data_IF_003531725821
#
_entry.id   IF_003531725821
#
_cell.length_a   1.000
_cell.length_b   1.000
_cell.length_c   1.000
_cell.angle_alpha   90.00
_cell.angle_beta   90.00
_cell.angle_gamma   90.00
#
_symmetry.space_group_name_H-M   'P 1'
#
loop_
_entity.id
_entity.type
_entity.pdbx_description
1 polymer ?
#
# COMPACT_ATOMS: atom_id res chain seq x y z
N UNK A 1 22.37 20.09 -3.36
CA UNK A 1 21.21 20.09 -3.17
C UNK A 1 20.44 18.82 -3.15
N UNK A 2 20.04 18.39 -2.70
CA UNK A 2 19.11 17.06 -2.96
C UNK A 2 18.16 17.24 -3.34
N UNK A 3 17.34 17.41 -4.66
CA UNK A 3 16.88 17.37 -5.63
C UNK A 3 15.11 16.78 -4.94
N UNK A 4 13.80 17.70 -4.89
CA UNK A 4 13.31 16.96 -4.47
C UNK A 4 12.16 15.98 -5.19
N UNK A 5 11.89 14.74 -4.56
CA UNK A 5 11.38 13.56 -5.41
C UNK A 5 10.09 13.75 -5.76
N UNK A 6 9.76 13.81 -7.53
CA UNK A 6 8.76 14.03 -8.11
C UNK A 6 7.39 13.11 -7.42
N UNK A 7 6.93 14.25 -8.18
CA UNK A 7 5.33 13.50 -7.54
C UNK A 7 4.60 12.30 -8.86
N UNK A 8 5.50 11.34 -9.13
CA UNK A 8 5.00 10.94 -10.16
C UNK A 8 4.56 9.02 -9.24
N UNK A 9 3.77 8.94 -10.03
CA UNK A 9 2.33 7.15 -9.94
C UNK A 9 3.78 6.02 -10.52
N UNK A 10 3.36 4.95 -9.42
CA UNK A 10 3.86 3.99 -10.02
C UNK A 10 2.95 2.99 -9.46
N UNK A 11 2.44 1.62 -10.10
CA UNK A 11 1.69 0.82 -9.59
C UNK A 11 2.41 -0.49 -9.90
N UNK A 12 2.43 -1.52 -8.99
CA UNK A 12 2.84 -2.36 -9.13
C UNK A 12 1.99 -3.97 -8.69
N UNK A 13 2.21 -4.77 -9.51
CA UNK A 13 1.44 -6.21 -9.32
C UNK A 13 2.23 -7.25 -8.60
N UNK A 14 1.15 -7.85 -8.20
CA UNK A 14 1.63 -9.52 -7.12
C UNK A 14 0.69 -10.22 -7.94
N UNK A 15 1.28 -11.24 -8.68
CA UNK A 15 0.84 -12.74 -9.41
C UNK A 15 0.76 -14.31 -7.87
N UNK A 16 1.84 -14.07 -7.34
CA UNK A 16 2.11 -15.24 -6.55
C UNK A 16 2.62 -14.45 -5.13
N UNK A 17 1.84 -14.34 -4.16
CA UNK A 17 2.79 -14.52 -2.56
C UNK A 17 4.13 -15.22 -2.97
N UNK A 18 5.29 -14.14 -2.34
CA UNK A 18 6.58 -14.60 -1.59
C UNK A 18 6.03 -14.63 -0.29
N UNK A 19 5.93 -16.52 -0.30
CA UNK A 19 5.54 -16.55 1.19
C UNK A 19 6.63 -16.22 2.75
N UNK A 20 8.08 -16.29 1.71
CA UNK A 20 9.25 -16.18 2.84
C UNK A 20 9.79 -14.76 3.17
N UNK A 21 8.81 -13.49 2.58
CA UNK A 21 8.26 -12.27 3.37
C UNK A 21 7.31 -12.04 4.12
N UNK A 22 6.59 -12.95 4.88
CA UNK A 22 5.86 -13.19 5.32
C UNK A 22 6.56 -12.95 6.80
N UNK A 23 5.73 -12.40 7.56
CA UNK A 23 6.27 -12.21 9.26
C UNK A 23 4.90 -11.85 10.18
N UNK A 24 5.22 -12.46 11.21
CA UNK A 24 4.41 -12.29 12.69
C UNK A 24 4.24 -10.65 12.90
N UNK A 25 3.33 -10.37 13.67
CA UNK A 25 3.11 -9.01 14.03
C UNK A 25 4.17 -9.08 15.46
N UNK A 26 4.90 -7.86 15.51
CA UNK A 26 5.59 -7.75 16.42
C UNK A 26 5.02 -7.34 18.08
N UNK A 27 5.93 -8.33 19.38
CA UNK A 27 5.23 -8.06 20.11
C UNK A 27 4.73 -6.47 20.76
N UNK A 28 3.51 -6.68 21.47
CA UNK A 28 3.04 -5.31 21.96
C UNK A 28 2.04 -4.26 21.26
N UNK A 29 1.46 -5.56 20.11
CA UNK A 29 0.85 -4.63 18.91
C UNK A 29 -0.22 -5.95 19.00
N UNK A 30 -1.34 -5.49 18.17
CA UNK A 30 -2.46 -6.69 17.86
C UNK A 30 -3.06 -6.03 16.16
N UNK A 31 -3.74 -6.89 15.64
CA UNK A 31 -4.81 -6.41 14.49
C UNK A 31 -5.82 -6.31 14.97
N UNK A 32 -6.85 -5.62 14.47
CA UNK A 32 -8.55 -5.58 14.25
C UNK A 32 -8.79 -4.97 13.01
N UNK A 33 -10.34 -5.36 12.78
CA UNK A 33 -11.06 -3.97 12.09
C UNK A 33 -11.71 -2.96 13.05
N UNK A 34 -11.45 -1.77 12.01
CA UNK A 34 -11.77 -0.34 11.99
C UNK A 34 -13.17 -0.29 12.14
N UNK A 35 -13.09 0.21 13.17
CA UNK A 35 -14.82 -0.03 13.99
C UNK A 35 -15.46 1.82 13.38
N UNK A 36 -16.88 1.64 13.17
CA UNK A 36 -17.89 2.58 12.48
C UNK A 36 -17.41 4.10 12.78
N UNK A 37 -17.47 4.32 13.86
CA UNK A 37 -16.58 5.02 15.25
C UNK A 37 -15.50 5.92 14.93
N UNK A 38 -14.72 5.34 14.29
CA UNK A 38 -13.26 5.61 14.15
C UNK A 38 -12.65 5.67 12.42
N UNK A 39 -13.46 5.51 11.73
CA UNK A 39 -13.68 6.96 10.16
C UNK A 39 -12.92 7.87 10.21
N UNK A 40 -12.71 8.69 11.30
CA UNK A 40 -12.21 9.90 11.11
C UNK A 40 -10.72 9.96 11.43
N UNK A 41 -10.44 8.71 12.67
CA UNK A 41 -9.51 8.26 12.66
C UNK A 41 -8.08 7.46 11.61
N UNK A 42 -9.07 6.77 11.12
CA UNK A 42 -8.37 6.30 9.59
C UNK A 42 -8.32 7.36 8.59
N UNK A 43 -8.95 8.48 8.28
CA UNK A 43 -9.17 9.57 7.57
C UNK A 43 -7.67 10.54 7.82
N UNK A 44 -7.54 10.70 9.27
CA UNK A 44 -6.49 11.54 9.46
C UNK A 44 -5.16 10.60 9.54
N UNK A 45 -5.10 9.71 10.16
CA UNK A 45 -4.04 8.90 9.62
C UNK A 45 -3.34 8.45 8.03
N UNK A 46 -4.11 8.66 7.07
CA UNK A 46 -3.94 9.40 5.98
C UNK A 46 -3.39 10.42 5.19
N UNK A 47 -3.51 11.54 6.22
CA UNK A 47 -2.85 12.88 5.73
C UNK A 47 -1.69 13.14 6.36
N UNK A 48 -0.75 12.03 7.09
CA UNK A 48 0.40 12.39 7.61
C UNK A 48 1.41 12.25 6.71
N UNK A 49 2.25 13.07 6.90
CA UNK A 49 3.01 13.02 5.71
C UNK A 49 2.91 12.79 4.17
N UNK A 50 1.58 13.49 4.48
CA UNK A 50 1.35 13.89 2.68
C UNK A 50 1.67 14.70 1.64
N UNK A 51 3.16 15.87 2.93
CA UNK A 51 3.16 17.09 2.09
C UNK A 51 2.06 18.03 1.41
N UNK A 52 0.54 18.08 2.45
CA UNK A 52 -0.25 19.28 2.66
C UNK A 52 -1.11 18.68 1.56
N UNK A 53 -1.47 17.17 1.42
CA UNK A 53 -2.89 16.90 1.03
C UNK A 53 -4.26 17.57 1.85
N UNK A 54 -5.13 17.90 1.89
CA UNK A 54 -5.90 18.62 2.26
C UNK A 54 -6.87 17.11 2.72
N UNK A 55 -7.80 17.46 3.68
CA UNK A 55 -8.35 16.78 4.21
C UNK A 55 -9.95 16.28 3.79
N UNK A 56 -10.49 17.65 2.60
CA UNK A 56 -11.25 17.01 1.74
C UNK A 56 -10.91 16.41 0.57
N UNK A 57 -9.77 16.31 0.24
CA UNK A 57 -9.40 14.90 -0.57
C UNK A 57 -9.45 13.96 -0.24
N UNK A 58 -9.30 13.05 1.17
CA UNK A 58 -9.58 12.09 1.70
C UNK A 58 -11.08 11.79 1.96
N UNK A 59 -11.72 12.69 2.44
CA UNK A 59 -13.10 12.93 2.38
C UNK A 59 -14.11 12.70 0.79
N UNK A 60 -13.68 13.48 -0.08
CA UNK A 60 -14.04 13.07 -1.26
C UNK A 60 -13.16 11.41 -1.96
N UNK A 61 -12.57 11.22 -1.70
CA UNK A 61 -11.96 9.94 -2.11
C UNK A 61 -12.67 8.89 -1.03
N UNK A 62 -12.46 8.61 0.05
CA UNK A 62 -13.89 7.72 0.77
C UNK A 62 -14.98 7.85 0.40
N UNK A 63 -15.73 9.12 -0.11
CA UNK A 63 -16.85 9.36 -0.20
C UNK A 63 -17.62 8.62 -2.27
N UNK A 64 -16.16 9.06 -2.73
CA UNK A 64 -16.44 7.94 -3.98
C UNK A 64 -15.96 6.28 -4.19
N UNK A 65 -15.70 6.04 -3.51
CA UNK A 65 -14.93 4.54 -3.78
C UNK A 65 -15.32 3.69 -2.10
N UNK A 66 -15.42 4.54 -1.46
CA UNK A 66 -15.71 3.26 0.06
C UNK A 66 -17.47 3.13 0.27
N UNK A 67 -17.85 4.43 0.92
CA UNK A 67 -19.29 4.94 0.92
C UNK A 67 -20.40 4.00 0.42
N UNK A 68 -20.30 4.01 -1.23
CA UNK A 68 -21.06 3.26 -1.48
C UNK A 68 -21.45 1.65 -0.82
N UNK A 69 -19.90 0.92 -0.32
CA UNK A 69 -19.90 -0.08 0.17
C UNK A 69 -19.39 0.22 1.43
N UNK A 70 -19.92 0.53 2.28
CA UNK A 70 -19.46 1.18 3.97
C UNK A 70 -19.22 0.09 4.79
N UNK A 71 -20.12 -0.37 4.85
CA UNK A 71 -20.16 -1.52 5.83
C UNK A 71 -18.87 -2.45 5.39
N UNK A 72 -18.67 -2.63 4.07
CA UNK A 72 -17.45 -3.56 3.54
C UNK A 72 -16.55 -3.07 3.70
N UNK A 73 -16.14 -1.63 3.71
CA UNK A 73 -14.98 -1.09 4.29
C UNK A 73 -14.78 -1.72 5.77
N UNK A 74 -15.99 -0.93 6.33
CA UNK A 74 -15.59 -1.41 7.61
C UNK A 74 -15.24 -3.32 8.08
N UNK A 75 -15.76 -4.08 6.98
CA UNK A 75 -15.29 -5.66 7.42
C UNK A 75 -13.43 -5.59 6.43
N UNK A 76 -13.47 -4.44 6.04
CA UNK A 76 -11.91 -4.96 5.81
C UNK A 76 -10.94 -4.31 5.83
N UNK A 77 -11.51 -3.10 6.43
CA UNK A 77 -9.80 -1.96 6.98
C UNK A 77 -9.81 -2.37 8.20
N UNK A 78 -8.44 -2.75 8.00
CA UNK A 78 -7.41 -3.22 9.35
C UNK A 78 -6.27 -2.40 9.69
N UNK A 79 -6.58 -1.92 11.18
CA UNK A 79 -5.65 -1.37 11.98
C UNK A 79 -4.72 -2.09 12.86
N UNK A 80 -3.33 -1.92 12.87
CA UNK A 80 -2.68 -2.32 13.68
C UNK A 80 -2.10 -1.24 14.70
N UNK A 81 -2.55 -1.76 15.98
CA UNK A 81 -2.83 -1.16 16.96
C UNK A 81 -1.66 -1.33 17.93
N UNK A 82 -1.36 -0.45 18.95
CA UNK A 82 -0.62 -0.59 20.52
C UNK A 82 -1.24 -1.23 21.45
N UNK A 83 -0.08 -1.32 22.57
CA UNK A 83 -1.00 -2.16 23.81
C UNK A 83 -2.20 -1.26 24.54
N UNK A 84 -2.58 -0.24 24.15
CA UNK A 84 -3.12 0.62 24.51
C UNK A 84 -4.90 0.63 23.65
N UNK A 85 -4.78 -0.12 22.53
CA UNK A 85 -5.94 -0.27 21.56
C UNK A 85 -6.04 0.63 20.67
N UNK A 86 -5.18 1.74 20.53
CA UNK A 86 -4.59 3.00 19.77
C UNK A 86 -4.28 2.25 18.16
N UNK A 87 -5.15 2.78 17.07
CA UNK A 87 -4.78 2.61 15.78
C UNK A 87 -3.20 3.53 15.20
N UNK A 88 -2.08 2.68 15.18
CA UNK A 88 -0.77 2.98 14.59
C UNK A 88 -0.59 2.80 13.11
N UNK A 89 -1.46 1.93 12.63
CA UNK A 89 -1.18 1.58 11.08
C UNK A 89 -2.48 1.10 10.46
N UNK A 90 -2.30 1.19 9.06
CA UNK A 90 -3.64 0.69 8.62
C UNK A 90 -3.36 -0.09 7.27
N UNK A 91 -4.26 -1.04 6.85
CA UNK A 91 -4.07 -1.74 5.46
C UNK A 91 -5.29 -2.16 5.32
N UNK A 92 -5.48 -2.28 4.09
CA UNK A 92 -6.61 -3.35 3.42
C UNK A 92 -6.68 -3.65 1.78
N UNK A 93 -7.31 -4.75 1.94
CA UNK A 93 -7.79 -4.90 0.53
C UNK A 93 -8.78 -4.67 -0.39
N UNK A 94 -9.06 -4.17 -1.49
CA UNK A 94 -10.50 -3.83 -1.52
C UNK A 94 -10.20 -4.51 -3.20
N UNK A 95 -11.75 -4.63 -3.87
CA UNK A 95 -12.09 -4.80 -5.44
C UNK A 95 -12.34 -3.47 -5.88
N UNK A 96 -11.81 -3.37 -6.90
CA UNK A 96 -11.22 -2.19 -7.77
C UNK A 96 -12.35 -2.16 -8.61
N UNK A 97 -13.65 -1.29 -8.86
CA UNK A 97 -14.71 -1.88 -9.70
C UNK A 97 -15.45 -3.44 -9.85
N UNK A 98 -15.12 -3.78 -8.96
CA UNK A 98 -15.42 -5.59 -8.28
C UNK A 98 -15.06 -6.49 -9.48
N UNK A 99 -13.72 -6.05 -10.05
CA UNK A 99 -12.99 -6.49 -11.48
C UNK A 99 -11.15 -6.91 -10.79
N UNK A 100 -10.73 -6.54 -9.84
CA UNK A 100 -9.28 -6.98 -9.29
C UNK A 100 -8.63 -6.41 -8.13
N UNK A 101 -8.38 -6.83 -7.58
CA UNK A 101 -7.86 -6.87 -5.97
C UNK A 101 -6.76 -5.96 -6.02
N UNK A 102 -7.11 -5.08 -5.20
CA UNK A 102 -6.06 -4.10 -4.96
C UNK A 102 -5.24 -3.97 -3.21
N UNK A 103 -4.31 -3.62 -2.27
CA UNK A 103 -4.22 -3.46 -1.81
C UNK A 103 -4.52 -1.42 -1.82
N UNK A 104 -4.90 -1.08 -0.54
CA UNK A 104 -5.43 -0.02 -0.42
C UNK A 104 -4.70 0.84 0.99
N UNK A 105 -4.24 1.72 1.06
CA UNK A 105 -3.76 2.75 2.36
C UNK A 105 -3.37 1.90 3.27
N UNK A 106 -1.58 1.34 2.60
CA UNK A 106 -0.83 0.91 3.37
C UNK A 106 0.20 2.11 3.97
N UNK A 107 -0.31 2.17 5.69
CA UNK A 107 0.17 3.51 6.44
C UNK A 107 0.61 3.03 7.52
N UNK A 108 1.74 3.15 8.51
CA UNK A 108 2.44 3.13 9.58
C UNK A 108 2.44 4.43 10.14
N UNK A 109 2.19 4.93 11.34
CA UNK A 109 2.62 6.10 12.10
C UNK A 109 3.78 6.31 12.08
N UNK A 110 4.11 7.65 11.89
CA UNK A 110 6.25 8.34 12.10
C UNK A 110 6.57 7.31 12.61
N UNK A 111 6.45 7.45 14.02
CA UNK A 111 6.80 6.65 15.18
C UNK A 111 7.09 5.19 15.01
N UNK A 112 6.29 4.62 14.85
CA UNK A 112 5.92 3.72 14.29
C UNK A 112 7.04 2.48 13.46
N UNK A 113 7.52 3.50 12.56
CA UNK A 113 7.79 3.10 11.15
C UNK A 113 9.21 2.05 12.19
N UNK A 114 10.05 1.26 10.46
CA UNK A 114 11.10 0.44 10.93
C UNK A 114 10.67 -0.59 11.77
N UNK A 115 9.77 -0.98 12.75
CA UNK A 115 8.70 -2.17 13.80
C UNK A 115 8.88 -3.24 13.47
N UNK A 116 7.92 -3.09 11.90
CA UNK A 116 7.84 -4.51 11.08
C UNK A 116 6.37 -3.97 10.78
N UNK A 117 5.40 -3.29 11.31
CA UNK A 117 4.53 -2.98 11.13
C UNK A 117 3.33 -3.40 9.79
N UNK A 118 4.12 -2.64 8.94
CA UNK A 118 3.35 -2.63 7.72
C UNK A 118 4.05 -3.96 6.76
N UNK A 119 5.15 -4.79 7.21
CA UNK A 119 5.09 -6.17 7.18
C UNK A 119 4.21 -7.07 7.40
N UNK A 120 3.65 -7.00 8.70
CA UNK A 120 2.78 -7.54 9.46
C UNK A 120 1.63 -7.62 8.82
N UNK A 121 1.05 -6.06 8.40
CA UNK A 121 -0.35 -6.01 8.10
C UNK A 121 -0.16 -6.42 6.51
N UNK A 122 0.62 -6.16 5.44
CA UNK A 122 0.39 -7.31 3.92
C UNK A 122 0.49 -9.00 4.82
N UNK A 123 1.41 -8.90 5.51
CA UNK A 123 1.49 -10.68 5.77
C UNK A 123 -0.29 -10.83 6.30
N UNK A 124 -0.90 -9.84 7.11
CA UNK A 124 -2.26 -10.51 7.42
C UNK A 124 -3.02 -10.52 6.24
N UNK A 125 -2.86 -9.67 5.25
CA UNK A 125 -3.66 -9.24 4.36
C UNK A 125 -3.56 -10.40 3.07
N UNK A 126 -2.35 -11.01 3.05
CA UNK A 126 -2.31 -11.76 2.07
C UNK A 126 -1.70 -13.11 2.48
N UNK A 127 -1.91 -13.59 3.64
CA UNK A 127 -1.42 -14.97 3.82
C UNK A 127 -2.15 -16.05 3.51
N UNK A 128 -3.52 -15.67 3.29
CA UNK A 128 -4.73 -16.64 3.17
C UNK A 128 -5.52 -16.11 1.69
N UNK A 129 -4.73 -14.92 0.98
CA UNK A 129 -5.82 -14.75 -0.14
C UNK A 129 -5.84 -16.38 -1.13
N UNK A 130 -7.47 -15.89 -1.36
CA UNK A 130 -7.12 -16.80 -2.57
C UNK A 130 -6.91 -16.88 -3.66
N UNK A 131 -6.30 -17.70 -4.63
CA UNK A 131 -5.95 -17.71 -6.01
C UNK A 131 -6.82 -16.87 -7.12
N UNK A 132 -7.71 -17.16 -6.95
CA UNK A 132 -8.99 -16.84 -7.53
C UNK A 132 -8.88 -14.58 -7.27
N UNK A 133 -7.99 -14.29 -6.45
CA UNK A 133 -8.09 -12.54 -6.03
C UNK A 133 -6.39 -12.40 -6.56
N UNK A 134 -5.71 -12.99 -7.06
CA UNK A 134 -4.88 -12.65 -7.60
C UNK A 134 -5.03 -12.61 -9.05
N UNK A 135 -4.64 -11.62 -10.04
CA UNK A 135 -2.93 -10.63 -9.54
C UNK A 135 -3.79 -9.66 -8.55
N UNK A 136 -3.20 -9.27 -7.46
CA UNK A 136 -3.40 -7.94 -6.94
C UNK A 136 -2.12 -6.79 -7.03
N UNK A 137 -3.05 -5.92 -7.25
CA UNK A 137 -2.54 -4.41 -7.36
C UNK A 137 -2.58 -3.32 -6.27
N UNK A 138 -1.38 -2.29 -6.41
CA UNK A 138 -1.33 -1.53 -5.93
C UNK A 138 -0.86 -0.30 -6.30
N UNK A 139 -1.45 1.14 -5.63
CA UNK A 139 -0.65 1.94 -6.56
C UNK A 139 0.26 2.94 -5.30
N UNK A 140 1.74 3.40 -5.87
CA UNK A 140 2.87 4.19 -4.67
C UNK A 140 3.27 5.00 -5.76
N UNK A 141 4.15 5.47 -4.86
CA UNK A 141 4.97 6.69 -5.18
C UNK A 141 6.89 6.53 -5.20
N UNK A 142 7.27 7.10 -5.54
CA UNK A 142 9.07 6.68 -5.58
C UNK A 142 9.38 7.12 -4.31
N UNK A 143 8.96 8.33 -3.78
CA UNK A 143 9.18 8.83 -2.35
C UNK A 143 9.12 7.99 -0.95
N UNK A 144 8.05 7.15 -1.65
CA UNK A 144 7.79 5.73 -0.90
C UNK A 144 8.70 4.49 -0.97
N UNK A 145 9.92 4.85 -1.33
CA UNK A 145 10.72 4.09 -1.74
C UNK A 145 10.84 2.65 -0.42
N UNK A 146 10.99 2.55 0.47
CA UNK A 146 10.87 1.73 1.84
C UNK A 146 9.59 0.85 1.33
N UNK A 147 8.80 1.33 1.03
CA UNK A 147 7.31 0.80 0.86
C UNK A 147 7.67 -0.26 -0.74
N UNK A 148 7.76 0.59 -1.19
CA UNK A 148 8.21 -0.09 -2.80
C UNK A 148 9.38 -1.27 -2.53
N UNK A 149 10.68 -0.97 -1.88
CA UNK A 149 11.68 -2.37 -1.30
C UNK A 149 10.00 -3.70 -0.62
N UNK A 150 9.60 -2.89 0.44
CA UNK A 150 8.92 -4.08 1.07
C UNK A 150 8.03 -4.96 0.20
N UNK A 151 6.98 -4.18 -0.74
CA UNK A 151 6.12 -4.92 -1.52
C UNK A 151 6.77 -5.95 -2.72
N UNK A 152 7.88 -5.45 -2.88
CA UNK A 152 8.94 -6.15 -3.63
C UNK A 152 9.42 -7.36 -3.18
N UNK A 153 9.82 -7.22 -1.46
CA UNK A 153 9.83 -8.93 -1.07
C UNK A 153 8.63 -9.50 -0.89
N UNK A 154 7.27 -8.96 -1.28
CA UNK A 154 6.61 -10.10 -1.23
C UNK A 154 5.87 -10.46 -2.80
N UNK A 155 6.62 -10.36 -3.87
CA UNK A 155 6.85 -11.00 -5.02
C UNK A 155 5.74 -9.56 -5.61
N UNK A 156 5.87 -8.71 -5.38
CA UNK A 156 5.25 -7.39 -6.11
C UNK A 156 6.36 -6.84 -6.78
N UNK A 157 5.71 -6.84 -8.71
CA UNK A 157 6.45 -6.47 -9.29
C UNK A 157 5.90 -5.00 -9.88
N UNK A 158 6.87 -4.33 -10.35
CA UNK A 158 6.58 -2.92 -10.93
C UNK A 158 6.13 -3.26 -12.53
N UNK A 159 4.89 -2.49 -12.56
CA UNK A 159 4.27 -2.54 -13.96
C UNK A 159 4.58 -1.78 -14.69
N UNK A 160 5.00 -2.25 -16.47
CA UNK A 160 5.77 -1.40 -17.29
C UNK A 160 4.70 -0.09 -18.55
N UNK A 161 3.38 -1.29 -18.16
CA UNK A 161 2.25 -0.91 -18.91
C UNK A 161 1.07 -1.49 -17.72
N UNK A 162 -0.09 -0.46 -18.55
CA UNK A 162 -0.12 0.47 -19.40
C UNK A 162 0.22 1.77 -19.02
N UNK A 163 0.36 2.75 -20.14
CA UNK A 163 0.77 4.12 -19.51
C UNK A 163 -0.10 4.68 -18.67
N UNK A 164 -1.59 4.46 -18.55
CA UNK A 164 -2.74 5.16 -17.95
C UNK A 164 -3.32 4.04 -17.25
N UNK A 165 -3.50 4.23 -15.44
CA UNK A 165 -4.18 3.51 -14.92
C UNK A 165 -5.16 4.12 -14.03
N UNK A 166 -6.22 4.12 -14.39
CA UNK A 166 -7.46 4.77 -13.35
C UNK A 166 -7.50 6.05 -13.71
N UNK A 167 -7.46 6.89 -14.81
CA UNK A 167 -6.77 8.28 -14.89
C UNK A 167 -5.44 8.85 -14.67
N UNK A 168 -4.20 7.92 -13.93
CA UNK A 168 -2.99 8.39 -13.42
C UNK A 168 -2.07 8.12 -14.88
N UNK A 169 -1.03 8.71 -14.95
CA UNK A 169 -0.12 7.92 -15.63
C UNK A 169 0.64 7.14 -15.10
N UNK A 170 1.16 6.35 -15.67
CA UNK A 170 1.96 5.21 -15.14
C UNK A 170 3.65 5.74 -15.27
N UNK A 171 4.17 6.11 -14.28
CA UNK A 171 5.68 6.67 -14.65
C UNK A 171 6.91 6.07 -14.53
N UNK A 172 6.56 5.07 -14.68
CA UNK A 172 7.59 3.98 -13.66
C UNK A 172 8.87 3.98 -14.81
N UNK A 173 8.94 4.49 -15.92
CA UNK A 173 10.43 4.45 -16.21
C UNK A 173 10.82 6.25 -16.22
N UNK A 174 10.14 6.94 -15.60
CA UNK A 174 10.78 8.01 -15.29
C UNK A 174 11.04 8.02 -13.72
N UNK A 175 10.41 6.90 -13.00
CA UNK A 175 10.69 7.02 -11.15
C UNK A 175 11.51 6.31 -11.24
N UNK A 176 12.39 5.38 -12.23
CA UNK A 176 13.66 4.13 -12.23
C UNK A 176 14.62 4.93 -11.53
N UNK A 177 15.05 5.62 -12.42
CA UNK A 177 16.39 6.66 -11.84
C UNK A 177 16.44 7.44 -10.32
N UNK A 178 15.08 7.75 -9.99
CA UNK A 178 14.82 7.47 -8.37
C UNK A 178 14.88 6.90 -7.48
N UNK A 179 14.20 5.59 -8.18
CA UNK A 179 14.44 4.48 -7.30
C UNK A 179 15.64 4.15 -7.08
N UNK A 180 16.40 4.20 -8.03
CA UNK A 180 18.26 3.72 -8.09
C UNK A 180 19.19 4.39 -7.22
N UNK A 181 18.61 5.71 -6.86
CA UNK A 181 19.38 6.72 -6.37
C UNK A 181 18.79 6.79 -4.85
N UNK A 182 17.39 6.48 -4.42
CA UNK A 182 16.71 6.21 -2.88
C UNK A 182 16.85 4.99 -2.50
N UNK A 183 17.46 3.87 -2.88
CA UNK A 183 16.66 2.68 -2.58
C UNK A 183 18.65 2.29 -2.43
N UNK A 184 18.95 1.30 -1.60
CA UNK A 184 20.05 0.29 -1.38
C UNK A 184 20.29 -0.17 -2.71
N UNK A 185 21.44 -0.83 -3.10
CA UNK A 185 22.03 -0.74 -4.70
C UNK A 185 21.05 -2.58 -4.97
N UNK A 186 21.25 -2.85 -3.40
CA UNK A 186 20.98 -4.82 -3.53
C UNK A 186 19.32 -4.75 -3.76
N UNK A 187 18.60 -3.83 -3.23
CA UNK A 187 17.08 -3.79 -3.40
C UNK A 187 16.29 -3.24 -4.64
N UNK A 188 17.34 -2.31 -5.48
CA UNK A 188 16.96 -1.83 -6.65
C UNK A 188 17.36 -2.45 -7.77
N UNK A 189 18.44 -3.71 -7.50
CA UNK A 189 18.63 -4.56 -8.41
C UNK A 189 17.49 -5.65 -8.18
N UNK A 190 16.90 -5.62 -7.47
CA UNK A 190 15.77 -6.61 -7.31
C UNK A 190 14.22 -6.37 -7.57
N UNK A 191 14.22 -4.82 -8.05
CA UNK A 191 12.73 -4.96 -8.72
C UNK A 191 12.55 -5.58 -10.21
N UNK A 192 11.76 -5.70 -10.29
CA UNK A 192 11.22 -6.81 -11.61
C UNK A 192 10.15 -5.82 -12.13
N UNK A 193 10.43 -5.51 -13.40
CA UNK A 193 9.50 -4.98 -14.11
C UNK A 193 8.60 -6.05 -15.35
N UNK A 194 7.24 -5.45 -15.02
CA UNK A 194 6.08 -7.07 -15.70
C UNK A 194 5.43 -5.78 -16.10
N UNK A 195 5.15 -6.96 -17.57
CA UNK A 195 3.86 -6.62 -18.31
C UNK A 195 1.71 -7.24 -17.73
N UNK A 196 1.08 -6.42 -17.44
CA UNK A 196 -0.12 -6.98 -17.07
C UNK A 196 -0.46 -8.45 -17.86
N UNK A 197 0.41 -8.52 -19.09
CA UNK A 197 -0.40 -9.67 -20.32
C UNK A 197 0.96 -10.95 -20.38
N UNK A 198 1.77 -11.04 -19.47
CA UNK A 198 2.85 -11.39 -19.80
C UNK A 198 2.78 -12.55 -18.61
N UNK A 199 2.75 -13.79 -18.69
CA UNK A 199 3.11 -14.40 -17.96
C UNK A 199 4.35 -15.13 -17.09
#
# INVERSE_FOLDING_TARGET
>A
MSEAVPDLNLFMMCRRLNRDALSDLPPGFHLRLCRPDELDLWKDMQLLNTGGTPRSYIDGYFTKWYAPKGDLFFQRCTFACNAEDEPVGSAFLWKQYDLYTTVHWVKVLPDYEGRGLGRALLSHLLRDLPSADYPVYLHTHPSCNRAVKLYSDFGFALLSEPALIDGRSNDVAEALPFLQRLMPEADFRRLRLVRPDEE
#
